data_IF_223248877388
#
_entry.id   IF_223248877388
#
_cell.length_a   1.000
_cell.length_b   1.000
_cell.length_c   1.000
_cell.angle_alpha   90.00
_cell.angle_beta   90.00
_cell.angle_gamma   90.00
#
_symmetry.space_group_name_H-M   'P 1'
#
loop_
_entity.id
_entity.type
_entity.pdbx_description
1 polymer ?
#
# COMPACT_ATOMS: atom_id res chain seq x y z
N UNK A 1 23.65 13.44 0.12
CA UNK A 1 21.74 13.58 0.02
C UNK A 1 21.32 12.48 -0.02
N UNK A 2 20.29 12.50 1.56
CA UNK A 2 19.43 11.88 2.07
C UNK A 2 18.56 11.70 0.77
N UNK A 3 17.91 10.46 0.24
CA UNK A 3 17.10 9.84 -0.75
C UNK A 3 15.94 10.87 0.11
N UNK A 4 14.42 10.86 -0.41
CA UNK A 4 13.15 10.74 0.20
C UNK A 4 12.61 9.41 1.20
N UNK A 5 13.43 8.90 0.92
CA UNK A 5 12.47 7.27 1.32
C UNK A 5 13.26 7.22 3.17
N UNK A 6 14.51 7.45 2.43
CA UNK A 6 15.13 7.17 3.43
C UNK A 6 15.14 8.30 5.07
N UNK A 7 14.31 9.28 4.31
CA UNK A 7 13.73 10.02 5.51
C UNK A 7 12.00 9.45 5.95
N UNK A 8 11.56 9.04 5.53
CA UNK A 8 10.11 8.05 5.69
C UNK A 8 10.67 6.90 6.23
N UNK A 9 11.79 6.34 6.24
CA UNK A 9 12.53 5.61 6.99
C UNK A 9 12.18 4.39 6.12
N UNK A 10 12.19 4.18 4.96
CA UNK A 10 11.87 3.06 4.25
C UNK A 10 12.81 2.96 3.49
N UNK A 11 13.37 1.44 3.45
CA UNK A 11 14.48 0.66 2.14
C UNK A 11 14.42 0.38 1.33
N UNK A 12 13.03 -0.05 0.84
CA UNK A 12 12.59 -0.28 -0.45
C UNK A 12 11.24 0.10 -0.82
N UNK A 13 11.04 0.61 -1.95
CA UNK A 13 10.18 1.23 -2.23
C UNK A 13 10.17 1.83 -3.92
N UNK A 14 8.54 1.62 -4.51
CA UNK A 14 7.97 2.06 -6.12
C UNK A 14 7.37 3.48 -5.98
N UNK A 15 7.72 4.69 -6.53
CA UNK A 15 7.31 5.84 -6.58
C UNK A 15 6.48 5.30 -7.65
N UNK A 16 5.65 5.86 -8.00
CA UNK A 16 4.20 5.60 -10.01
C UNK A 16 3.63 6.90 -9.49
N UNK A 17 3.50 7.75 -11.09
CA UNK A 17 2.93 8.88 -11.23
C UNK A 17 1.91 8.68 -12.50
N UNK A 18 0.84 8.14 -12.73
CA UNK A 18 -0.50 7.94 -12.97
C UNK A 18 -1.74 9.11 -13.25
N UNK A 19 -2.31 9.38 -14.78
CA UNK A 19 -3.00 10.64 -14.43
C UNK A 19 -3.24 11.34 -13.40
N UNK A 20 -2.25 12.13 -12.86
CA UNK A 20 -1.85 12.80 -12.15
C UNK A 20 -2.42 12.88 -10.32
N UNK A 21 -2.62 11.24 -10.33
CA UNK A 21 -2.19 10.83 -9.01
C UNK A 21 -0.74 10.20 -9.26
N UNK A 22 -0.15 10.77 -7.84
CA UNK A 22 1.35 10.37 -7.50
C UNK A 22 1.29 9.24 -6.43
N UNK A 23 1.59 8.26 -6.26
CA UNK A 23 1.65 6.85 -5.40
C UNK A 23 3.15 6.27 -4.91
N UNK A 24 3.06 6.74 -3.92
CA UNK A 24 4.52 5.91 -3.29
C UNK A 24 4.47 4.56 -2.66
N UNK A 25 4.84 3.64 -2.45
CA UNK A 25 4.72 2.60 -1.96
C UNK A 25 6.07 1.79 -1.58
N UNK A 26 6.25 1.66 0.22
CA UNK A 26 7.37 0.82 0.15
C UNK A 26 7.38 0.20 1.06
N UNK A 27 8.64 -0.56 2.42
CA UNK A 27 8.53 -1.21 3.64
C UNK A 27 9.89 -0.11 4.29
N UNK A 28 9.25 -0.31 5.50
CA UNK A 28 10.47 -0.19 6.47
C UNK A 28 11.46 -1.29 6.75
N UNK A 29 12.55 -0.72 7.30
CA UNK A 29 13.49 -1.88 8.42
C UNK A 29 12.62 -3.15 8.89
N UNK A 30 11.41 -2.75 9.56
CA UNK A 30 10.56 -3.72 10.73
C UNK A 30 10.00 -4.70 9.03
N UNK A 31 9.66 -4.39 8.15
CA UNK A 31 9.06 -5.17 6.95
C UNK A 31 7.63 -4.34 6.56
N UNK A 32 7.20 -3.29 7.98
CA UNK A 32 6.02 -2.77 7.61
C UNK A 32 5.51 -1.48 6.52
N UNK A 33 4.52 -1.81 5.65
CA UNK A 33 4.08 -1.21 4.95
C UNK A 33 3.60 -0.18 4.88
N UNK A 34 4.19 0.53 4.06
CA UNK A 34 3.38 2.05 4.02
C UNK A 34 3.44 2.69 2.73
N UNK A 35 1.92 3.59 2.49
CA UNK A 35 1.62 3.47 1.32
C UNK A 35 0.91 5.17 1.50
N UNK A 36 1.36 5.72 0.50
CA UNK A 36 1.61 7.14 0.45
C UNK A 36 0.87 7.78 -1.16
N UNK A 37 -0.42 8.35 -1.15
CA UNK A 37 -1.04 8.73 -2.33
C UNK A 37 -1.99 10.32 -2.52
N UNK A 38 -1.41 10.84 -3.33
CA UNK A 38 -1.79 12.66 -3.93
C UNK A 38 -2.55 11.84 -4.68
N UNK A 39 -3.87 12.78 -5.11
CA UNK A 39 -4.68 13.07 -6.38
C UNK A 39 -5.13 14.06 -6.38
N UNK A 40 -4.59 15.10 -7.42
CA UNK A 40 -4.99 15.98 -8.04
C UNK A 40 -6.06 16.22 -8.97
N UNK A 41 -6.97 16.79 -8.88
CA UNK A 41 -8.95 16.76 -9.69
C UNK A 41 -8.48 17.65 -10.74
N UNK A 42 -8.01 18.73 -10.41
CA UNK A 42 -7.68 19.71 -11.37
C UNK A 42 -8.95 20.60 -11.13
N UNK A 43 -9.65 20.83 -10.18
CA UNK A 43 -10.63 21.81 -9.67
C UNK A 43 -9.96 22.54 -8.42
N UNK A 44 -8.85 22.55 -8.17
CA UNK A 44 -8.10 23.15 -6.62
C UNK A 44 -8.50 21.67 -5.66
N UNK A 45 -9.10 20.60 -5.75
CA UNK A 45 -9.41 19.80 -5.02
C UNK A 45 -8.16 18.81 -4.59
N UNK A 46 -7.35 18.40 -3.73
CA UNK A 46 -6.54 17.67 -3.28
C UNK A 46 -6.90 16.61 -2.39
N UNK A 47 -6.65 15.32 -2.61
CA UNK A 47 -6.84 14.55 -2.16
C UNK A 47 -5.36 13.58 -1.36
N UNK A 48 -5.40 13.77 -0.40
CA UNK A 48 -3.92 12.87 0.41
C UNK A 48 -4.26 11.56 0.89
N UNK A 49 -3.70 10.53 1.23
CA UNK A 49 -4.49 9.01 2.14
C UNK A 49 -2.85 8.85 2.06
N UNK A 50 -2.71 8.38 3.43
CA UNK A 50 -1.67 7.45 3.85
C UNK A 50 -2.31 6.11 4.33
N UNK A 51 -1.60 5.12 3.93
CA UNK A 51 -1.92 3.69 5.00
C UNK A 51 -1.02 3.61 5.44
N UNK A 52 -0.79 2.90 6.67
CA UNK A 52 0.76 2.01 7.78
C UNK A 52 0.26 1.09 7.65
N UNK A 53 0.67 -0.21 7.98
CA UNK A 53 0.22 -1.98 7.70
C UNK A 53 1.66 -2.22 8.40
N UNK A 54 1.33 -3.00 9.96
CA UNK A 54 2.50 -3.70 10.58
C UNK A 54 2.32 -5.06 9.58
N UNK A 55 3.91 -5.91 10.10
CA UNK A 55 3.41 -7.40 9.61
C UNK A 55 2.47 -7.95 9.91
N UNK A 56 1.60 -8.45 9.22
CA UNK A 56 0.65 -9.15 10.08
C UNK A 56 1.09 -10.63 9.91
N UNK A 57 0.33 -11.63 10.73
CA UNK A 57 0.27 -12.88 11.32
C UNK A 57 -0.06 -13.36 9.69
N UNK A 58 -0.40 -14.91 9.31
CA UNK A 58 -0.72 -14.97 8.40
C UNK A 58 -2.41 -15.24 8.32
N UNK A 59 -2.79 -15.39 9.54
CA UNK A 59 -4.34 -15.58 10.02
C UNK A 59 -4.76 -14.11 9.84
N UNK A 60 -4.32 -13.07 10.55
CA UNK A 60 -4.56 -11.70 10.43
C UNK A 60 -4.63 -11.20 9.28
N UNK A 61 -3.49 -11.26 8.43
CA UNK A 61 -3.49 -11.18 6.90
C UNK A 61 -4.50 -11.48 5.82
N UNK A 62 -4.84 -12.67 6.37
CA UNK A 62 -6.46 -13.49 5.36
C UNK A 62 -7.67 -12.66 5.71
N UNK A 63 -7.99 -12.70 7.12
CA UNK A 63 -9.04 -11.95 7.86
C UNK A 63 -9.06 -10.43 7.22
N UNK A 64 -8.07 -9.62 7.32
CA UNK A 64 -8.10 -8.48 6.67
C UNK A 64 -7.96 -8.53 5.38
N UNK A 65 -7.78 -8.84 4.10
CA UNK A 65 -7.43 -9.23 2.72
C UNK A 65 -9.23 -9.90 2.45
N UNK A 66 -9.95 -10.48 3.17
CA UNK A 66 -10.98 -10.97 3.10
C UNK A 66 -12.06 -9.79 3.51
N UNK A 67 -11.59 -9.42 4.69
CA UNK A 67 -12.38 -7.66 4.81
C UNK A 67 -12.25 -6.38 3.57
N UNK A 68 -11.19 -6.48 3.44
CA UNK A 68 -10.50 -5.27 2.40
C UNK A 68 -11.22 -5.75 0.91
N UNK A 69 -11.51 -7.32 0.44
CA UNK A 69 -11.91 -7.67 -0.80
C UNK A 69 -13.42 -7.29 -0.86
N UNK A 70 -14.00 -7.30 0.21
CA UNK A 70 -15.81 -7.00 0.71
C UNK A 70 -15.97 -5.52 0.58
N UNK A 71 -14.94 -5.01 1.00
CA UNK A 71 -14.92 -3.55 0.71
C UNK A 71 -14.88 -2.97 -0.72
N UNK A 72 -14.77 -3.87 -1.59
CA UNK A 72 -14.55 -3.53 -3.25
C UNK A 72 -13.29 -3.38 -4.12
N UNK A 73 -11.99 -3.59 -3.05
CA UNK A 73 -10.81 -3.41 -3.75
C UNK A 73 -10.53 -4.61 -3.84
N UNK A 74 -9.45 -3.82 -5.65
CA UNK A 74 -8.83 -5.27 -6.49
C UNK A 74 -7.52 -6.01 -5.63
N UNK A 75 -7.44 -7.19 -6.21
CA UNK A 75 -6.07 -7.60 -5.26
C UNK A 75 -4.84 -6.98 -5.66
N UNK A 76 -4.51 -6.47 -5.96
CA UNK A 76 -3.76 -5.53 -6.61
C UNK A 76 -3.61 -4.21 -5.39
N UNK A 77 -4.67 -3.75 -4.92
CA UNK A 77 -5.11 -2.47 -4.06
C UNK A 77 -4.40 -3.19 -2.35
N UNK A 78 -5.05 -4.29 -2.80
CA UNK A 78 -5.15 -5.11 -1.03
C UNK A 78 -3.35 -5.57 -0.94
N UNK A 79 -3.06 -6.16 -1.60
CA UNK A 79 -1.63 -6.71 -1.91
C UNK A 79 -0.72 -5.12 -1.78
N UNK A 80 -0.74 -3.87 -2.06
CA UNK A 80 -0.12 -2.99 -2.40
C UNK A 80 -0.42 -2.31 -0.24
N UNK A 81 -1.63 -2.24 0.16
CA UNK A 81 -2.10 -1.91 1.55
C UNK A 81 -1.68 -2.56 2.50
N UNK A 82 -1.49 -4.38 2.55
CA UNK A 82 -1.15 -5.18 3.27
C UNK A 82 1.12 -5.52 2.79
N UNK A 83 1.23 -4.78 1.81
CA UNK A 83 2.89 -5.34 2.00
C UNK A 83 3.01 -6.03 1.12
N UNK A 84 1.80 -7.04 0.70
CA UNK A 84 2.25 -8.15 -0.03
C UNK A 84 2.25 -8.33 -1.68
N UNK A 85 3.21 -9.60 -2.16
CA UNK A 85 2.44 -9.65 -3.39
C UNK A 85 1.21 -9.99 -4.02
N UNK A 86 0.88 -9.45 -5.32
CA UNK A 86 -1.11 -9.90 -5.35
C UNK A 86 -0.72 -11.36 -5.20
N UNK A 87 0.14 -11.83 -5.64
CA UNK A 87 -0.16 -13.27 -5.63
C UNK A 87 -0.16 -13.87 -4.33
N UNK A 88 0.45 -13.69 -2.99
CA UNK A 88 -0.03 -13.84 -1.84
C UNK A 88 -1.48 -13.38 -1.49
N UNK A 89 -2.04 -12.67 -1.74
CA UNK A 89 -3.54 -11.96 -1.65
C UNK A 89 -4.17 -13.20 -2.37
N UNK A 90 -4.12 -13.24 -3.90
CA UNK A 90 -4.51 -14.86 -3.99
C UNK A 90 -4.79 -15.82 -3.31
N UNK A 91 -3.45 -16.44 -3.45
CA UNK A 91 -3.44 -17.46 -2.34
C UNK A 91 -4.21 -17.06 -0.87
N UNK A 92 -4.17 -16.03 -0.46
CA UNK A 92 -4.60 -15.65 0.99
C UNK A 92 -6.46 -15.77 0.93
N UNK A 93 -7.07 -15.09 -0.37
CA UNK A 93 -8.29 -15.19 -0.50
C UNK A 93 -8.86 -16.31 -0.87
N UNK A 94 -7.75 -17.68 -1.43
CA UNK A 94 -8.63 -18.65 -1.62
C UNK A 94 -8.30 -19.96 -0.55
N UNK A 95 -7.97 -19.10 0.73
CA UNK A 95 -8.14 -20.18 1.90
C UNK A 95 -9.05 -19.42 2.90
#
# INVERSE_FOLDING_TARGET
MSNFLDEMGLVEGTISIKGGKKTLKGKTENGQAVNFSIQNSGTGFREQTISVCEVLSIPDRRAEAKRLKAAGLSQTEIAGKLGVSQKTISDDLAR
#
